data_IF_136525556238
#
_entry.id   IF_136525556238
#
_cell.length_a   1.000
_cell.length_b   1.000
_cell.length_c   1.000
_cell.angle_alpha   90.00
_cell.angle_beta   90.00
_cell.angle_gamma   90.00
#
_symmetry.space_group_name_H-M   'P 1'
#
loop_
_entity.id
_entity.type
_entity.pdbx_description
1 polymer ?
#
# COMPACT_ATOMS: atom_id res chain seq x y z
N UNK A 1 -42.46 -17.09 15.78
CA UNK A 1 -42.34 -15.91 14.93
C UNK A 1 -40.98 -15.69 14.58
N UNK A 2 -40.62 -16.28 13.49
CA UNK A 2 -39.43 -16.39 12.80
C UNK A 2 -38.73 -15.35 11.99
N UNK A 3 -37.42 -14.95 12.43
CA UNK A 3 -36.36 -14.51 11.68
C UNK A 3 -36.35 -13.40 10.70
N UNK A 4 -37.86 -12.51 10.17
CA UNK A 4 -37.90 -11.86 9.46
C UNK A 4 -36.98 -10.44 9.76
N UNK A 5 -36.62 -9.76 10.28
CA UNK A 5 -35.30 -9.33 10.58
C UNK A 5 -34.16 -9.37 9.90
N UNK A 6 -33.58 -10.89 10.19
CA UNK A 6 -32.46 -11.45 9.92
C UNK A 6 -32.51 -11.41 8.17
N UNK A 7 -33.81 -11.82 7.66
CA UNK A 7 -33.65 -12.10 6.39
C UNK A 7 -33.69 -10.75 5.73
N UNK A 8 -34.33 -9.63 6.32
CA UNK A 8 -34.23 -8.42 5.58
C UNK A 8 -32.56 -7.69 5.68
N UNK A 9 -31.70 -7.99 7.18
CA UNK A 9 -30.47 -8.03 6.62
C UNK A 9 -29.54 -8.72 6.02
N UNK A 10 -29.89 -9.65 5.68
CA UNK A 10 -29.08 -10.20 4.74
C UNK A 10 -29.61 -10.16 3.50
N UNK A 11 -30.83 -9.49 2.74
CA UNK A 11 -31.20 -9.03 2.06
C UNK A 11 -30.63 -7.84 1.45
N UNK A 12 -30.64 -7.47 1.89
CA UNK A 12 -29.68 -5.13 2.21
C UNK A 12 -28.30 -6.17 1.78
N UNK A 13 -27.58 -7.16 2.82
CA UNK A 13 -25.91 -7.47 2.60
C UNK A 13 -25.91 -7.87 0.78
N UNK A 14 -26.67 -8.69 0.75
CA UNK A 14 -26.90 -9.06 -0.77
C UNK A 14 -26.94 -8.12 -1.81
N UNK A 15 -27.84 -7.04 -1.88
CA UNK A 15 -28.31 -6.13 -2.88
C UNK A 15 -26.70 -5.63 -3.07
N UNK A 16 -25.82 -4.98 -1.80
CA UNK A 16 -24.51 -4.61 -2.25
C UNK A 16 -23.79 -4.94 -2.34
N UNK A 17 -23.62 -6.78 -2.43
CA UNK A 17 -22.27 -7.40 -2.86
C UNK A 17 -21.89 -7.85 -4.38
N UNK A 18 -22.86 -7.26 -4.85
CA UNK A 18 -22.82 -7.63 -6.68
C UNK A 18 -21.91 -6.51 -6.90
N UNK A 19 -20.29 -6.90 -6.72
CA UNK A 19 -19.73 -6.06 -8.24
C UNK A 19 -17.80 -6.03 -7.95
N UNK A 20 -17.73 -7.63 -6.93
CA UNK A 20 -16.33 -7.70 -6.70
C UNK A 20 -15.70 -8.95 -7.98
N UNK A 21 -16.56 -9.66 -9.02
CA UNK A 21 -15.55 -10.76 -9.48
C UNK A 21 -15.56 -9.87 -11.03
N UNK A 22 -14.52 -9.05 -11.18
CA UNK A 22 -13.92 -9.02 -12.43
C UNK A 22 -13.05 -10.10 -12.89
N UNK A 23 -13.41 -10.83 -13.82
CA UNK A 23 -12.79 -12.25 -14.20
C UNK A 23 -11.34 -12.29 -14.82
N UNK A 24 -10.75 -11.65 -14.89
CA UNK A 24 -9.37 -11.20 -15.71
C UNK A 24 -8.10 -12.19 -14.96
N UNK A 25 -8.41 -13.54 -15.16
CA UNK A 25 -7.37 -14.69 -15.30
C UNK A 25 -6.29 -14.57 -15.77
N UNK A 26 -5.14 -13.70 -15.41
CA UNK A 26 -3.74 -13.95 -16.15
C UNK A 26 -2.51 -13.26 -14.78
N UNK A 27 -2.57 -14.22 -14.31
CA UNK A 27 -1.57 -13.94 -12.96
C UNK A 27 -0.07 -14.54 -13.67
N UNK A 28 0.81 -13.31 -14.34
CA UNK A 28 2.17 -13.97 -14.80
C UNK A 28 3.16 -14.14 -13.67
N UNK A 29 3.80 -15.29 -14.04
CA UNK A 29 4.53 -15.84 -13.35
C UNK A 29 5.75 -14.78 -13.06
N UNK A 30 6.61 -14.48 -11.39
CA UNK A 30 7.84 -12.96 -11.44
C UNK A 30 8.49 -14.34 -11.60
N UNK A 31 9.49 -14.06 -12.31
CA UNK A 31 11.02 -14.33 -12.35
C UNK A 31 11.59 -13.62 -10.98
N UNK A 32 13.32 -14.03 -10.22
CA UNK A 32 13.77 -14.11 -9.20
C UNK A 32 14.40 -12.55 -9.60
N UNK A 33 14.43 -11.38 -8.43
CA UNK A 33 15.66 -11.06 -9.35
C UNK A 33 16.85 -11.02 -9.22
N UNK A 34 17.82 -10.86 -10.15
CA UNK A 34 19.21 -10.73 -9.69
C UNK A 34 20.07 -9.93 -8.86
N UNK A 35 20.79 -10.39 -8.06
CA UNK A 35 21.67 -9.34 -7.06
C UNK A 35 22.68 -8.36 -7.94
N UNK A 36 22.51 -7.07 -7.41
CA UNK A 36 23.74 -5.82 -8.12
C UNK A 36 24.71 -6.24 -7.45
N UNK A 37 25.50 -6.19 -8.34
CA UNK A 37 27.12 -6.26 -7.83
C UNK A 37 27.63 -4.99 -8.46
N UNK A 38 28.00 -4.58 -7.30
CA UNK A 38 28.82 -3.11 -7.25
C UNK A 38 30.64 -3.10 -7.44
N UNK A 39 31.10 -3.43 -8.60
CA UNK A 39 32.23 -2.88 -9.08
C UNK A 39 32.50 -1.11 -9.57
N UNK A 40 33.15 -0.81 -8.22
CA UNK A 40 33.38 0.54 -8.34
C UNK A 40 35.12 0.47 -9.18
N UNK A 41 35.15 1.10 -10.55
CA UNK A 41 36.40 1.37 -10.96
C UNK A 41 36.18 2.68 -11.58
N UNK A 42 36.52 3.64 -10.78
CA UNK A 42 36.94 5.03 -11.04
C UNK A 42 38.19 5.54 -11.98
N UNK A 43 38.32 5.56 -13.00
CA UNK A 43 39.77 5.84 -13.70
C UNK A 43 39.32 7.45 -13.93
N UNK A 44 40.24 7.91 -13.14
CA UNK A 44 40.92 9.26 -12.87
C UNK A 44 42.05 9.75 -13.97
N UNK A 45 41.87 10.01 -15.23
CA UNK A 45 42.71 10.32 -16.05
C UNK A 45 43.02 11.94 -15.67
N UNK A 46 44.56 12.11 -15.22
CA UNK A 46 45.32 13.36 -14.70
C UNK A 46 45.92 13.59 -16.63
N UNK A 47 45.47 14.92 -16.75
CA UNK A 47 46.20 15.27 -17.99
C UNK A 47 47.12 16.24 -17.69
N UNK A 48 48.45 16.33 -17.33
CA UNK A 48 49.62 17.57 -17.12
C UNK A 48 49.82 18.68 -18.15
N UNK A 49 49.66 20.50 -17.64
CA UNK A 49 50.04 21.19 -18.50
C UNK A 49 51.26 21.57 -19.11
N UNK A 50 51.35 21.88 -20.25
CA UNK A 50 52.49 22.50 -20.39
C UNK A 50 52.49 23.76 -21.51
N UNK A 51 51.99 24.79 -21.51
CA UNK A 51 52.47 26.16 -21.75
C UNK A 51 52.94 26.19 -23.38
N UNK A 52 52.30 27.14 -23.65
CA UNK A 52 52.47 28.70 -24.44
C UNK A 52 51.81 29.23 -25.05
N UNK A 53 51.21 30.68 -24.64
CA UNK A 53 50.89 32.19 -24.77
C UNK A 53 50.81 32.45 -26.67
N UNK A 54 50.11 33.36 -26.62
CA UNK A 54 49.34 34.41 -27.61
C UNK A 54 48.18 33.87 -28.03
N UNK A 55 46.46 34.63 -27.52
CA UNK A 55 46.29 35.88 -27.99
C UNK A 55 44.60 35.99 -27.27
N UNK A 56 45.20 37.13 -27.20
CA UNK A 56 44.07 38.17 -25.98
C UNK A 56 43.21 39.12 -27.27
N UNK A 57 42.10 38.57 -28.02
CA UNK A 57 41.19 39.27 -28.70
C UNK A 57 40.05 38.40 -28.96
N UNK A 58 39.40 37.17 -27.90
CA UNK A 58 38.17 36.52 -28.37
C UNK A 58 37.63 35.64 -27.05
N UNK A 59 37.51 36.55 -25.97
CA UNK A 59 36.88 35.56 -24.71
C UNK A 59 35.92 36.00 -23.84
N UNK A 60 35.06 36.76 -24.39
CA UNK A 60 33.90 37.51 -23.66
C UNK A 60 32.17 37.31 -24.04
N UNK A 61 32.59 36.97 -25.59
CA UNK A 61 31.01 36.34 -25.56
C UNK A 61 31.01 35.12 -25.54
N UNK A 62 31.37 34.42 -25.13
CA UNK A 62 31.23 32.73 -24.69
C UNK A 62 31.11 32.50 -23.29
N UNK A 63 32.22 33.26 -22.40
CA UNK A 63 31.99 32.86 -21.44
C UNK A 63 30.23 33.77 -20.57
N UNK A 64 29.96 34.73 -21.45
CA UNK A 64 28.83 35.29 -20.63
C UNK A 64 27.61 33.71 -21.05
N UNK A 65 27.82 33.02 -22.33
CA UNK A 65 26.46 32.10 -22.97
C UNK A 65 26.62 31.29 -21.76
N UNK A 66 28.05 30.33 -21.50
CA UNK A 66 28.24 29.17 -20.76
C UNK A 66 27.58 29.35 -18.99
N UNK A 67 27.86 30.91 -18.70
CA UNK A 67 27.16 31.34 -17.13
C UNK A 67 26.01 31.31 -17.53
N UNK A 68 25.16 31.95 -18.69
CA UNK A 68 23.74 32.07 -18.38
C UNK A 68 23.60 30.74 -18.88
N UNK A 69 23.82 29.89 -19.34
CA UNK A 69 23.19 28.43 -19.79
C UNK A 69 23.45 27.61 -18.15
N UNK A 70 24.47 28.11 -17.39
CA UNK A 70 24.87 27.37 -16.44
C UNK A 70 23.63 27.13 -14.97
N UNK A 71 23.25 28.86 -15.18
CA UNK A 71 22.00 29.34 -14.31
C UNK A 71 21.51 28.92 -14.83
N UNK A 72 20.71 28.66 -15.49
CA UNK A 72 19.07 27.82 -16.39
C UNK A 72 19.27 26.55 -16.51
N UNK A 73 20.20 25.91 -16.45
CA UNK A 73 19.92 24.39 -16.12
C UNK A 73 20.04 24.39 -14.55
N UNK A 74 21.01 24.89 -14.11
CA UNK A 74 20.84 24.86 -12.45
C UNK A 74 19.18 25.21 -12.04
N UNK A 75 18.74 26.23 -12.79
CA UNK A 75 17.35 26.41 -12.11
C UNK A 75 16.36 25.59 -12.91
N UNK A 76 16.21 25.18 -13.71
CA UNK A 76 15.74 24.02 -14.26
C UNK A 76 15.81 22.76 -13.44
N UNK A 77 16.83 22.50 -13.08
CA UNK A 77 17.37 21.29 -12.12
C UNK A 77 16.75 21.47 -10.85
N UNK A 78 16.83 22.88 -10.14
CA UNK A 78 16.15 22.89 -9.29
C UNK A 78 14.62 23.13 -9.09
N UNK A 79 13.97 23.67 -10.46
CA UNK A 79 12.53 23.43 -10.55
C UNK A 79 12.06 21.94 -10.72
N UNK A 80 13.03 21.09 -11.28
CA UNK A 80 12.73 19.97 -11.19
C UNK A 80 12.89 19.02 -10.35
N UNK A 81 14.07 19.10 -9.74
CA UNK A 81 14.11 18.36 -8.41
C UNK A 81 13.28 19.09 -6.85
N UNK A 82 12.42 20.46 -6.54
CA UNK A 82 11.31 21.08 -6.44
C UNK A 82 10.13 20.29 -6.46
N UNK A 83 9.80 20.35 -7.85
CA UNK A 83 8.77 19.30 -8.12
C UNK A 83 8.59 17.65 -7.97
N UNK A 84 10.02 17.00 -8.21
CA UNK A 84 10.14 16.21 -7.76
C UNK A 84 10.07 15.87 -5.75
N UNK A 85 10.34 16.75 -5.33
CA UNK A 85 10.15 16.82 -4.29
C UNK A 85 8.61 16.87 -2.93
N UNK A 86 7.74 17.80 -4.40
CA UNK A 86 6.47 17.84 -3.96
C UNK A 86 6.05 16.39 -3.91
N UNK A 87 5.96 15.96 -5.22
CA UNK A 87 5.74 14.63 -5.79
C UNK A 87 6.04 13.69 -4.80
N UNK A 88 7.29 13.65 -4.22
CA UNK A 88 7.46 12.43 -3.15
C UNK A 88 6.70 12.46 -1.74
N UNK A 89 6.62 14.04 -1.10
CA UNK A 89 6.09 14.43 0.11
C UNK A 89 4.38 14.17 -0.05
N UNK A 90 3.85 13.99 -1.44
CA UNK A 90 2.27 13.32 -1.59
C UNK A 90 2.71 11.88 -1.60
N UNK A 91 3.57 11.55 -2.44
CA UNK A 91 3.46 9.59 -2.13
C UNK A 91 3.89 9.24 -0.57
N UNK A 92 4.36 10.12 0.06
CA UNK A 92 5.15 9.60 1.63
C UNK A 92 3.63 10.05 2.74
N UNK A 93 2.89 10.81 2.60
CA UNK A 93 1.55 10.96 2.64
C UNK A 93 0.36 9.85 2.33
N UNK A 94 0.38 9.89 1.21
CA UNK A 94 -0.53 8.64 0.64
C UNK A 94 -0.05 7.47 1.49
N UNK A 95 1.27 6.78 1.24
CA UNK A 95 1.73 5.67 2.09
C UNK A 95 1.44 5.01 3.13
N UNK A 96 1.51 6.80 4.29
CA UNK A 96 1.66 7.05 5.39
C UNK A 96 -0.22 6.41 5.90
N UNK A 97 -0.83 7.19 5.15
CA UNK A 97 -2.36 6.73 5.01
C UNK A 97 -2.73 5.52 4.42
N UNK A 98 -2.25 5.11 3.68
CA UNK A 98 -2.42 3.43 3.85
C UNK A 98 -2.01 2.62 4.67
N UNK A 99 -0.87 2.99 5.26
CA UNK A 99 -0.92 2.18 6.47
C UNK A 99 -1.74 2.24 7.44
N UNK A 100 -2.12 3.55 7.74
CA UNK A 100 -2.91 3.79 8.70
C UNK A 100 -4.46 3.41 8.39
N UNK A 101 -4.91 3.01 7.09
CA UNK A 101 -6.30 1.96 6.58
C UNK A 101 -6.13 0.52 6.90
N UNK A 102 -4.74 0.13 6.74
CA UNK A 102 -4.44 -1.63 6.93
C UNK A 102 -4.38 -1.99 8.52
N UNK A 103 -3.40 -1.02 9.31
CA UNK A 103 -3.47 -0.91 10.62
C UNK A 103 -5.12 -0.99 11.24
N UNK A 104 -6.09 -0.01 10.96
CA UNK A 104 -7.67 0.17 11.24
C UNK A 104 -8.44 -1.30 10.72
N UNK A 105 -8.12 -1.50 9.44
CA UNK A 105 -8.59 -2.86 8.82
C UNK A 105 -8.27 -4.07 9.93
N UNK A 106 -6.90 -4.02 10.18
CA UNK A 106 -6.58 -5.41 10.78
C UNK A 106 -6.85 -5.57 12.72
N UNK A 107 -7.12 -4.36 13.03
CA UNK A 107 -7.69 -4.11 14.64
C UNK A 107 -9.24 -4.43 14.34
N UNK A 108 -10.02 -3.64 13.34
CA UNK A 108 -11.53 -3.84 13.08
C UNK A 108 -11.71 -5.98 12.91
N UNK A 109 -10.72 -6.22 12.00
CA UNK A 109 -10.82 -7.91 12.07
C UNK A 109 -10.44 -8.17 13.16
N UNK A 110 -9.35 -8.27 13.76
CA UNK A 110 -8.61 -8.72 15.13
C UNK A 110 -10.22 -8.49 15.95
N UNK A 111 -10.88 -7.61 16.55
CA UNK A 111 -12.05 -6.99 17.49
C UNK A 111 -12.90 -8.30 17.02
N UNK A 112 -12.87 -8.96 15.90
CA UNK A 112 -14.31 -9.94 15.55
C UNK A 112 -14.21 -11.25 16.35
N UNK A 113 -14.23 -11.39 17.92
CA UNK A 113 -14.09 -12.53 18.13
C UNK A 113 -15.42 -13.83 17.79
N UNK A 114 -14.40 -15.00 16.67
CA UNK A 114 -14.76 -15.68 16.46
C UNK A 114 -13.95 -17.21 16.95
N UNK A 115 -13.10 -16.90 17.50
CA UNK A 115 -12.49 -18.02 18.29
C UNK A 115 -12.84 -18.81 18.99
N UNK A 116 -14.49 -18.66 20.21
CA UNK A 116 -14.95 -19.22 20.76
C UNK A 116 -16.28 -19.82 20.41
N UNK A 117 -16.63 -19.78 18.56
CA UNK A 117 -17.29 -20.63 18.03
C UNK A 117 -17.81 -21.78 18.34
N UNK A 118 -18.87 -22.26 18.98
CA UNK A 118 -19.34 -23.58 20.22
C UNK A 118 -19.27 -24.68 18.88
N UNK A 119 -19.15 -25.99 19.16
CA UNK A 119 -19.19 -26.80 17.88
C UNK A 119 -20.48 -27.25 17.55
N UNK A 120 -20.71 -27.37 16.18
CA UNK A 120 -21.59 -27.42 15.30
C UNK A 120 -22.51 -26.38 15.48
N UNK A 121 -21.62 -25.08 15.32
CA UNK A 121 -22.85 -24.01 15.37
C UNK A 121 -21.81 -22.77 14.47
N UNK A 122 -22.48 -21.97 13.95
CA UNK A 122 -22.20 -20.60 13.14
C UNK A 122 -22.30 -19.59 14.56
N UNK A 123 -21.24 -19.12 14.02
CA UNK A 123 -20.85 -17.19 15.00
C UNK A 123 -21.15 -16.73 14.31
N UNK A 124 -21.56 -15.32 13.96
CA UNK A 124 -21.16 -14.23 13.48
C UNK A 124 -20.86 -13.46 14.21
N UNK A 125 -20.01 -12.73 13.84
CA UNK A 125 -19.42 -11.43 14.81
C UNK A 125 -19.44 -9.99 13.88
N UNK A 126 -18.87 -9.08 14.41
CA UNK A 126 -18.60 -7.49 13.69
C UNK A 126 -17.95 -6.83 14.91
N UNK A 127 -16.88 -6.14 14.37
CA UNK A 127 -15.94 -5.27 15.12
C UNK A 127 -15.81 -4.21 14.16
N UNK A 128 -15.21 -2.73 14.64
CA UNK A 128 -14.49 -1.69 14.37
C UNK A 128 -13.25 -1.17 14.62
N UNK A 129 -12.48 -0.86 13.83
CA UNK A 129 -11.24 -0.84 14.22
C UNK A 129 -10.50 0.93 13.82
N UNK A 130 -9.80 1.39 14.32
CA UNK A 130 -9.32 2.87 14.28
C UNK A 130 -8.00 2.83 14.56
N UNK A 131 -7.16 4.14 13.39
CA UNK A 131 -5.98 3.90 13.56
C UNK A 131 -5.69 5.53 12.85
N UNK A 132 -5.25 6.32 13.57
CA UNK A 132 -4.84 7.90 13.27
C UNK A 132 -6.05 8.38 12.27
N UNK A 133 -6.22 8.32 11.66
CA UNK A 133 -7.28 9.50 10.89
C UNK A 133 -8.75 8.52 10.00
N UNK A 134 -8.37 7.21 10.46
CA UNK A 134 -8.43 5.77 9.44
C UNK A 134 -9.92 5.05 10.53
N UNK A 135 -10.62 5.19 9.99
CA UNK A 135 -12.11 3.59 10.92
C UNK A 135 -11.97 2.51 9.73
N UNK A 136 -12.28 1.35 10.69
CA UNK A 136 -12.79 0.99 9.83
C UNK A 136 -13.62 -0.16 10.38
N UNK A 137 -14.39 -1.54 9.62
CA UNK A 137 -15.60 -1.85 10.63
C UNK A 137 -15.14 -3.59 9.31
N UNK A 138 -15.77 -4.62 10.49
CA UNK A 138 -15.31 -5.58 9.85
C UNK A 138 -16.58 -6.72 10.28
N UNK A 139 -16.81 -7.75 9.51
CA UNK A 139 -18.08 -8.73 9.96
C UNK A 139 -17.19 -9.72 9.46
N UNK A 140 -17.82 -10.65 10.03
CA UNK A 140 -17.05 -12.24 10.07
C UNK A 140 -17.98 -13.71 10.67
N UNK A 141 -18.11 -14.56 9.94
CA UNK A 141 -18.67 -15.57 10.12
C UNK A 141 -17.38 -17.11 10.73
N UNK A 142 -17.58 -17.57 11.46
CA UNK A 142 -17.02 -18.59 12.30
C UNK A 142 -18.08 -20.17 12.44
N UNK A 143 -17.54 -20.91 12.04
CA UNK A 143 -18.27 -22.55 12.08
C UNK A 143 -16.88 -23.29 12.60
N UNK A 144 -17.16 -24.17 13.58
CA UNK A 144 -16.61 -25.10 14.51
C UNK A 144 -17.34 -26.93 14.24
N UNK A 145 -16.51 -27.66 13.38
CA UNK A 145 -17.78 -28.74 12.59
C UNK A 145 -17.09 -29.75 13.93
N UNK A 146 -16.35 -29.42 14.92
CA UNK A 146 -15.99 -30.47 15.92
C UNK A 146 -16.19 -28.98 16.79
N UNK A 147 -15.28 -29.51 18.60
CA UNK A 147 -15.13 -29.47 19.53
C UNK A 147 -13.50 -28.63 19.24
N UNK A 148 -13.07 -29.22 18.38
CA UNK A 148 -11.46 -29.09 18.29
C UNK A 148 -11.03 -28.10 16.94
N UNK A 149 -11.81 -28.31 16.32
CA UNK A 149 -11.66 -27.92 14.65
C UNK A 149 -12.60 -26.69 14.94
N UNK A 150 -11.71 -25.70 14.26
CA UNK A 150 -12.74 -24.39 14.21
C UNK A 150 -12.03 -23.04 12.89
N UNK A 151 -13.16 -23.18 11.65
CA UNK A 151 -12.89 -22.15 11.04
C UNK A 151 -12.98 -21.07 10.76
N UNK A 152 -13.09 -20.10 10.53
CA UNK A 152 -13.23 -18.41 10.40
C UNK A 152 -13.09 -17.78 9.10
N UNK A 153 -13.91 -17.11 8.74
CA UNK A 153 -14.09 -16.13 7.57
C UNK A 153 -14.11 -14.43 7.84
N UNK A 154 -13.32 -13.76 7.95
CA UNK A 154 -13.62 -12.48 8.19
C UNK A 154 -13.44 -11.45 6.51
N UNK A 155 -14.09 -10.35 6.98
CA UNK A 155 -14.26 -9.01 5.85
C UNK A 155 -14.12 -7.79 6.64
N UNK A 156 -13.26 -6.69 6.04
CA UNK A 156 -13.45 -5.42 6.31
C UNK A 156 -13.50 -4.39 5.67
N UNK A 157 -14.03 -3.64 5.74
CA UNK A 157 -14.04 -2.17 4.79
C UNK A 157 -13.47 -0.59 5.75
N UNK A 158 -12.68 0.14 5.22
CA UNK A 158 -12.48 1.38 5.59
C UNK A 158 -14.23 2.00 5.63
N UNK A 159 -14.08 2.91 6.30
CA UNK A 159 -15.46 3.84 6.74
C UNK A 159 -15.50 5.30 6.29
N UNK A 160 -14.06 5.78 6.78
CA UNK A 160 -13.59 7.29 6.35
C UNK A 160 -12.61 7.37 5.49
N UNK A 161 -12.85 7.13 4.26
CA UNK A 161 -12.13 7.12 3.18
C UNK A 161 -13.09 7.32 1.81
N UNK A 162 -12.67 8.38 1.56
CA UNK A 162 -13.21 8.71 -0.22
C UNK A 162 -13.31 7.62 -1.06
N UNK A 163 -14.63 7.26 -1.74
CA UNK A 163 -14.56 6.48 -2.53
C UNK A 163 -13.21 5.86 -3.41
N UNK A 164 -12.74 6.73 -3.38
CA UNK A 164 -11.35 5.83 -4.40
C UNK A 164 -10.40 5.61 -3.32
N UNK A 165 -10.17 5.69 -2.28
CA UNK A 165 -9.50 5.10 -1.56
C UNK A 165 -9.79 4.68 -0.83
N UNK A 166 -10.95 3.99 -0.50
CA UNK A 166 -11.46 2.45 0.34
C UNK A 166 -10.75 1.67 0.44
N UNK A 167 -10.36 1.11 1.20
CA UNK A 167 -9.13 -0.14 1.46
C UNK A 167 -10.17 -1.35 2.28
N UNK A 168 -10.28 -2.17 1.79
CA UNK A 168 -11.09 -3.53 2.17
C UNK A 168 -10.19 -5.26 2.38
N UNK A 169 -10.68 -5.61 3.17
CA UNK A 169 -9.57 -7.02 4.15
C UNK A 169 -10.39 -7.91 3.94
N UNK A 170 -10.08 -8.71 3.30
CA UNK A 170 -10.13 -10.73 3.82
C UNK A 170 -9.42 -11.39 4.24
N UNK A 171 -9.93 -12.30 5.59
CA UNK A 171 -8.98 -13.18 6.01
C UNK A 171 -10.07 -14.52 6.16
N UNK A 172 -9.27 -15.82 6.34
CA UNK A 172 -9.72 -16.96 6.34
C UNK A 172 -8.70 -17.70 7.65
N UNK A 173 -9.40 -18.55 8.40
CA UNK A 173 -8.64 -18.79 9.61
C UNK A 173 -8.88 -20.37 10.14
N UNK A 174 -7.84 -21.10 10.35
CA UNK A 174 -8.54 -22.49 11.08
C UNK A 174 -7.32 -22.38 12.19
N UNK A 175 -8.25 -23.09 13.24
CA UNK A 175 -7.62 -23.89 14.75
C UNK A 175 -7.72 -25.02 14.87
N UNK A 176 -6.75 -25.95 15.53
CA UNK A 176 -7.11 -27.48 15.68
C UNK A 176 -6.86 -27.53 17.31
N UNK A 177 -7.06 -27.96 18.47
CA UNK A 177 -7.06 -27.38 19.55
C UNK A 177 -6.49 -29.43 19.71
N UNK A 178 -5.29 -29.65 20.35
CA UNK A 178 -4.36 -30.98 20.64
C UNK A 178 -4.13 -30.64 21.71
N UNK A 179 -4.92 -32.14 22.77
CA UNK A 179 -4.33 -32.85 23.79
C UNK A 179 -3.25 -33.14 23.76
N UNK A 180 -2.30 -32.42 25.29
CA UNK A 180 -1.43 -32.63 26.12
C UNK A 180 -1.52 -33.25 26.99
#
# INVERSE_FOLDING_TARGET
MKNKLFNIILYIFLLNSINIFSSDTDIKEIEPIESIHSDNNNSISVNNNQDNTEDITKKDTDSIDLKSKNTISTNKDLRNNKKEEDNREDRFEEITDRTNRITALGSAMGAVDLSKTPANKFRVGAGVGHSAKNQAVAVGIGYAPTERLRLNTKISTTTNSTRANRSNGISIGASYDLDW
#
